data_IF_578008814505
#
_entry.id   IF_578008814505
#
_cell.length_a   1.000
_cell.length_b   1.000
_cell.length_c   1.000
_cell.angle_alpha   90.00
_cell.angle_beta   90.00
_cell.angle_gamma   90.00
#
_symmetry.space_group_name_H-M   'P 1'
#
loop_
_entity.id
_entity.type
_entity.pdbx_description
1 polymer ?
#
# COMPACT_ATOMS: atom_id res chain seq x y z
N UNK A 1 18.49 59.05 -48.32
CA UNK A 1 17.43 59.91 -48.80
C UNK A 1 16.52 58.15 -48.31
N UNK A 2 15.50 58.61 -47.57
CA UNK A 2 14.52 57.86 -46.77
C UNK A 2 14.31 56.53 -47.67
N UNK A 3 14.17 55.29 -46.66
CA UNK A 3 12.91 54.56 -47.15
C UNK A 3 12.98 53.66 -46.03
N UNK A 4 11.75 54.44 -45.05
CA UNK A 4 11.66 53.21 -43.57
C UNK A 4 10.26 52.28 -43.83
N UNK A 5 11.12 51.36 -43.09
CA UNK A 5 9.55 50.19 -42.77
C UNK A 5 9.66 48.72 -43.29
N UNK A 6 10.15 47.62 -42.30
CA UNK A 6 8.81 46.68 -41.76
C UNK A 6 9.05 46.07 -41.23
N UNK A 7 8.60 45.77 -40.09
CA UNK A 7 9.20 44.71 -38.36
C UNK A 7 9.00 43.18 -38.76
N UNK A 8 10.07 42.88 -38.84
CA UNK A 8 9.70 41.24 -38.36
C UNK A 8 10.40 41.40 -36.69
N UNK A 9 9.00 41.00 -36.27
CA UNK A 9 9.21 40.51 -34.33
C UNK A 9 9.15 39.03 -34.57
N UNK A 10 10.21 38.59 -33.99
CA UNK A 10 10.87 37.02 -33.73
C UNK A 10 10.85 36.38 -31.96
N UNK A 11 9.58 36.96 -31.36
CA UNK A 11 9.59 36.15 -30.08
C UNK A 11 9.54 34.47 -29.58
N UNK A 12 10.88 34.56 -29.79
CA UNK A 12 11.97 33.28 -29.05
C UNK A 12 11.08 32.69 -28.07
N UNK A 13 9.98 32.22 -27.44
CA UNK A 13 9.57 31.73 -26.64
C UNK A 13 9.76 30.37 -26.65
N UNK A 14 11.01 29.80 -25.85
CA UNK A 14 11.47 28.49 -25.55
C UNK A 14 10.79 28.81 -24.02
N UNK A 15 9.73 27.67 -24.23
CA UNK A 15 9.08 27.21 -23.05
C UNK A 15 9.64 25.39 -22.40
N UNK A 16 10.76 25.94 -21.73
CA UNK A 16 11.52 24.93 -21.25
C UNK A 16 10.20 24.31 -20.02
N UNK A 17 9.49 22.95 -20.49
CA UNK A 17 8.62 22.12 -20.30
C UNK A 17 9.98 21.63 -19.48
N UNK A 18 9.72 21.68 -18.19
CA UNK A 18 10.43 20.78 -17.03
C UNK A 18 9.39 19.55 -16.74
N UNK A 19 8.78 18.39 -17.16
CA UNK A 19 8.23 17.29 -17.33
C UNK A 19 9.28 16.65 -16.48
N UNK A 20 9.70 16.94 -14.86
CA UNK A 20 10.27 15.90 -14.05
C UNK A 20 8.85 15.00 -13.06
N UNK A 21 8.26 14.19 -14.37
CA UNK A 21 7.27 13.14 -14.09
C UNK A 21 8.55 12.18 -13.59
N UNK A 22 8.93 11.86 -12.45
CA UNK A 22 9.78 11.21 -12.14
C UNK A 22 8.70 9.62 -12.58
N UNK A 23 8.93 9.23 -13.07
CA UNK A 23 7.99 7.53 -13.80
C UNK A 23 8.45 6.89 -12.45
N UNK A 24 7.76 6.10 -12.08
CA UNK A 24 8.10 4.62 -10.96
C UNK A 24 8.71 4.11 -12.17
N UNK A 25 9.86 3.57 -11.59
CA UNK A 25 10.82 3.08 -11.87
C UNK A 25 9.94 1.49 -12.80
N UNK A 26 10.79 1.44 -13.80
CA UNK A 26 10.08 0.44 -14.70
C UNK A 26 11.34 -0.88 -14.33
N UNK A 27 10.53 -1.76 -13.28
CA UNK A 27 11.04 -2.88 -12.67
C UNK A 27 10.19 -3.53 -11.69
N UNK A 28 9.56 -4.46 -12.40
CA UNK A 28 8.61 -6.01 -11.87
C UNK A 28 7.06 -5.04 -11.30
N UNK A 29 5.87 -5.17 -12.07
CA UNK A 29 4.71 -4.31 -11.52
C UNK A 29 4.97 -4.94 -10.00
N UNK A 30 3.83 -4.09 -9.36
CA UNK A 30 3.66 -3.57 -7.91
C UNK A 30 3.20 -4.96 -7.30
N UNK A 31 2.25 -5.58 -8.22
CA UNK A 31 2.00 -7.01 -7.74
C UNK A 31 3.04 -8.09 -7.75
N UNK A 32 4.01 -8.44 -8.48
CA UNK A 32 5.19 -9.43 -7.93
C UNK A 32 5.69 -8.62 -7.03
N UNK A 33 6.42 -7.04 -6.75
CA UNK A 33 7.23 -7.20 -5.41
C UNK A 33 6.01 -7.38 -4.01
N UNK A 34 5.02 -7.53 -4.10
CA UNK A 34 3.57 -7.70 -3.40
C UNK A 34 4.38 -9.08 -2.56
N UNK A 35 4.76 -10.18 -3.73
CA UNK A 35 4.62 -11.04 -2.86
C UNK A 35 5.82 -11.40 -1.92
N UNK A 36 5.52 -12.76 -0.79
CA UNK A 36 6.48 -12.69 0.09
C UNK A 36 5.63 -12.06 1.50
N UNK A 37 6.56 -12.28 2.03
CA UNK A 37 6.03 -11.96 3.64
C UNK A 37 6.06 -10.72 4.85
N UNK A 38 5.09 -9.99 5.40
CA UNK A 38 4.83 -8.80 5.93
C UNK A 38 4.44 -8.45 6.70
N UNK A 39 5.35 -8.13 7.92
CA UNK A 39 5.21 -8.29 9.96
C UNK A 39 4.41 -6.60 9.89
N UNK A 40 3.19 -6.38 10.38
CA UNK A 40 2.66 -4.77 10.56
C UNK A 40 3.69 -4.46 11.73
N UNK A 41 3.55 -3.11 11.51
CA UNK A 41 4.11 -2.13 12.30
C UNK A 41 3.61 -0.89 12.36
N UNK A 42 2.52 -0.50 11.78
CA UNK A 42 1.93 0.21 12.51
C UNK A 42 0.48 0.35 11.79
N UNK A 43 -0.72 0.72 12.47
CA UNK A 43 -2.52 0.52 12.35
C UNK A 43 -2.79 1.54 12.95
N UNK A 44 -3.50 2.80 11.84
CA UNK A 44 -4.09 3.69 12.75
C UNK A 44 -5.42 3.47 13.28
N UNK A 45 -5.80 4.74 13.79
CA UNK A 45 -7.63 3.96 14.19
C UNK A 45 -7.29 3.99 16.01
N UNK A 46 -6.72 3.19 16.73
CA UNK A 46 -6.76 3.01 18.20
C UNK A 46 -6.67 4.27 18.54
N UNK A 47 -6.77 4.60 20.09
CA UNK A 47 -6.06 5.46 20.68
C UNK A 47 -4.51 4.98 21.65
N UNK A 48 -4.65 3.51 21.21
CA UNK A 48 -4.01 2.67 22.18
C UNK A 48 -2.49 2.70 21.50
N UNK A 49 -1.35 2.67 22.15
CA UNK A 49 -0.20 2.32 21.55
C UNK A 49 -0.05 1.12 20.61
N UNK A 50 0.28 1.26 19.41
CA UNK A 50 0.77 -0.89 18.88
C UNK A 50 1.17 -1.55 19.98
N UNK A 51 2.24 -0.86 20.61
CA UNK A 51 2.56 -2.29 21.82
C UNK A 51 1.66 -2.74 22.64
N UNK A 52 0.55 -1.97 22.93
CA UNK A 52 -0.15 -2.60 23.69
C UNK A 52 -1.79 -2.61 23.06
N UNK A 53 -1.80 -2.70 21.77
CA UNK A 53 -2.63 -3.47 20.75
C UNK A 53 -2.10 -4.53 20.63
N UNK A 54 -0.52 -5.16 20.43
CA UNK A 54 0.19 -6.46 19.84
C UNK A 54 1.07 -6.42 20.92
N UNK A 55 0.74 -7.18 22.07
CA UNK A 55 1.95 -6.76 23.49
C UNK A 55 2.67 -8.60 23.22
N UNK A 56 2.43 -9.41 22.44
CA UNK A 56 2.74 -10.35 22.21
C UNK A 56 3.72 -10.79 21.05
N UNK A 57 2.87 -10.55 20.07
CA UNK A 57 3.01 -10.96 18.22
C UNK A 57 2.37 -10.05 17.38
N UNK A 58 2.67 -9.58 16.45
CA UNK A 58 2.53 -8.79 14.99
C UNK A 58 1.97 -9.98 14.28
N UNK A 59 0.73 -8.98 13.96
CA UNK A 59 0.35 -9.60 12.90
C UNK A 59 0.88 -9.88 11.50
N UNK A 60 0.70 -10.71 11.34
CA UNK A 60 1.90 -11.02 10.03
C UNK A 60 0.72 -11.25 8.54
N UNK A 61 1.24 -10.84 7.12
CA UNK A 61 0.12 -10.94 6.14
C UNK A 61 0.98 -12.15 4.85
N UNK A 62 0.82 -12.90 4.53
CA UNK A 62 1.81 -13.53 3.62
C UNK A 62 1.19 -13.47 2.25
N UNK A 63 1.46 -13.00 0.72
CA UNK A 63 1.14 -12.95 -0.07
C UNK A 63 1.81 -14.26 -1.45
N UNK A 64 0.77 -15.48 -1.57
CA UNK A 64 1.06 -16.00 -2.98
C UNK A 64 0.51 -15.62 -3.70
N UNK A 65 1.52 -14.56 -4.87
CA UNK A 65 0.68 -14.50 -6.36
C UNK A 65 0.88 -15.49 -6.94
N UNK A 66 1.57 -16.75 -7.55
CA UNK A 66 1.30 -17.77 -8.42
C UNK A 66 0.04 -18.31 -7.79
N UNK A 67 -0.26 -18.81 -6.40
CA UNK A 67 -1.33 -19.39 -5.94
C UNK A 67 -2.73 -18.30 -6.15
N UNK A 68 -2.38 -16.97 -6.46
CA UNK A 68 -3.45 -15.82 -5.57
C UNK A 68 -4.06 -15.91 -4.73
N UNK A 69 -3.67 -16.21 -3.34
CA UNK A 69 -3.93 -16.22 -2.39
C UNK A 69 -3.02 -15.16 -1.35
N UNK A 70 -3.79 -14.87 -0.03
CA UNK A 70 -3.44 -14.24 0.98
C UNK A 70 -3.41 -15.32 2.23
N UNK A 71 -2.79 -15.43 3.10
CA UNK A 71 -2.64 -15.90 4.58
C UNK A 71 -1.63 -15.25 5.63
N UNK A 72 -2.24 -15.47 7.03
CA UNK A 72 -1.63 -14.84 7.86
C UNK A 72 -1.97 -15.38 9.42
N UNK A 73 -1.77 -14.30 10.12
CA UNK A 73 -2.45 -13.99 11.36
C UNK A 73 -2.78 -12.77 12.04
N UNK A 74 -3.65 -12.73 12.86
CA UNK A 74 -4.12 -11.69 13.11
C UNK A 74 -3.72 -11.19 14.90
N UNK A 75 -2.31 -11.55 15.02
CA UNK A 75 -1.93 -11.99 16.59
C UNK A 75 -2.63 -12.89 17.06
N UNK A 76 -3.50 -13.57 16.92
CA UNK A 76 -4.43 -14.36 17.65
C UNK A 76 -4.99 -15.75 16.65
N UNK A 77 -5.92 -15.27 15.43
CA UNK A 77 -6.17 -15.94 15.04
C UNK A 77 -5.58 -16.10 13.46
N UNK A 78 -5.38 -17.32 12.81
CA UNK A 78 -5.04 -17.52 11.46
C UNK A 78 -6.25 -17.46 10.74
N UNK A 79 -5.47 -16.49 9.64
CA UNK A 79 -6.51 -16.17 8.27
C UNK A 79 -5.95 -16.93 6.81
N UNK A 80 -6.83 -16.75 6.23
CA UNK A 80 -6.54 -16.75 4.30
C UNK A 80 -7.68 -16.55 3.54
N UNK A 81 -7.62 -16.02 2.50
CA UNK A 81 -8.87 -15.67 1.23
C UNK A 81 -7.93 -15.52 0.15
N UNK A 82 -8.76 -15.35 -1.07
CA UNK A 82 -8.55 -15.20 -2.57
C UNK A 82 -7.71 -13.47 -2.77
N UNK A 83 -6.62 -13.77 -3.05
CA UNK A 83 -5.87 -12.67 -3.50
C UNK A 83 -6.31 -11.84 -4.80
N UNK A 84 -7.29 -10.51 -4.93
CA UNK A 84 -7.61 -9.56 -5.44
C UNK A 84 -7.03 -8.48 -5.56
N UNK A 85 -5.81 -8.37 -6.48
CA UNK A 85 -4.78 -6.97 -6.44
C UNK A 85 -4.38 -7.21 -7.80
N UNK A 86 -3.86 -6.33 -8.66
CA UNK A 86 -3.59 -5.67 -9.31
C UNK A 86 -1.94 -4.89 -8.95
N UNK A 87 -1.29 -4.45 -9.74
CA UNK A 87 -0.24 -3.48 -9.59
C UNK A 87 -0.09 -1.91 -8.49
N UNK A 88 -1.44 -1.49 -8.09
CA UNK A 88 -1.72 -0.75 -7.20
C UNK A 88 -2.82 -0.65 -6.27
N UNK A 89 -3.93 -1.38 -6.72
CA UNK A 89 -5.28 -1.59 -5.99
C UNK A 89 -5.05 -3.59 -5.27
N UNK A 90 -6.03 -3.43 -4.11
CA UNK A 90 -6.34 -4.66 -3.50
C UNK A 90 -7.59 -4.63 -2.70
N UNK A 91 -7.88 -5.44 -2.55
CA UNK A 91 -9.51 -5.85 -2.49
C UNK A 91 -9.16 -7.19 -1.51
N UNK A 92 -9.81 -6.78 -0.25
CA UNK A 92 -10.24 -7.21 0.88
C UNK A 92 -11.38 -7.99 1.43
N UNK A 93 -12.31 -7.50 0.75
CA UNK A 93 -14.16 -7.15 0.59
C UNK A 93 -15.07 -8.53 0.68
N UNK A 94 -13.93 -9.36 -0.02
CA UNK A 94 -14.31 -10.65 -0.37
C UNK A 94 -14.44 -11.30 1.05
N UNK A 95 -15.07 -12.46 1.55
CA UNK A 95 -14.86 -13.04 2.74
C UNK A 95 -13.91 -14.14 2.42
N UNK A 96 -12.90 -14.24 3.84
CA UNK A 96 -11.90 -14.69 3.69
C UNK A 96 -12.10 -15.63 5.16
N UNK A 97 -11.35 -16.76 5.24
CA UNK A 97 -11.41 -17.66 6.59
C UNK A 97 -11.01 -17.00 7.95
N UNK A 98 -10.87 -17.54 8.83
CA UNK A 98 -10.46 -17.00 10.09
C UNK A 98 -10.68 -18.35 11.18
N UNK A 99 -9.97 -18.78 12.01
CA UNK A 99 -9.93 -19.22 13.30
C UNK A 99 -10.67 -18.16 14.13
N UNK A 100 -11.31 -19.71 15.05
CA UNK A 100 -12.14 -18.64 15.77
C UNK A 100 -11.63 -18.59 17.53
N UNK A 101 -10.51 -18.46 17.97
CA UNK A 101 -10.13 -18.57 19.06
C UNK A 101 -10.61 -17.53 19.77
N UNK A 102 -10.44 -17.61 21.60
CA UNK A 102 -10.76 -16.14 22.51
C UNK A 102 -9.98 -15.58 22.18
N UNK A 103 -9.77 -14.37 21.75
CA UNK A 103 -8.36 -13.36 21.99
C UNK A 103 -8.65 -12.50 22.92
N UNK A 104 -7.93 -12.06 23.53
CA UNK A 104 -8.06 -10.69 24.45
C UNK A 104 -7.55 -9.39 23.52
N UNK A 105 -8.32 -8.25 24.13
CA UNK A 105 -8.19 -6.80 24.07
C UNK A 105 -8.62 -6.58 22.25
N UNK A 106 -8.06 -5.66 21.48
CA UNK A 106 -9.00 -5.24 20.36
C UNK A 106 -8.17 -5.30 19.26
N UNK A 107 -6.95 -5.89 19.39
CA UNK A 107 -6.01 -5.71 18.18
C UNK A 107 -6.68 -6.77 17.27
N UNK A 108 -7.17 -8.04 16.97
CA UNK A 108 -7.78 -8.44 16.16
C UNK A 108 -8.43 -7.91 15.54
N UNK A 109 -9.73 -6.95 16.61
CA UNK A 109 -10.88 -6.47 15.58
C UNK A 109 -10.16 -4.97 14.85
N UNK A 110 -9.70 -4.87 15.24
CA UNK A 110 -8.85 -3.42 14.68
C UNK A 110 -7.80 -3.54 13.47
N UNK A 111 -7.27 -4.93 13.57
CA UNK A 111 -6.76 -5.60 12.24
C UNK A 111 -7.52 -5.81 10.80
N UNK A 112 -8.51 -6.71 11.59
CA UNK A 112 -9.32 -7.39 10.71
C UNK A 112 -10.83 -5.77 9.80
N UNK A 113 -10.80 -5.13 10.41
CA UNK A 113 -11.66 -3.50 9.90
C UNK A 113 -10.69 -2.86 9.50
N UNK A 114 -9.33 -2.71 9.72
CA UNK A 114 -8.60 -1.43 8.68
C UNK A 114 -8.18 -2.38 7.40
N UNK A 115 -7.90 -4.05 7.23
CA UNK A 115 -7.70 -4.33 6.61
C UNK A 115 -8.42 -4.33 5.63
N UNK A 116 -9.77 -4.68 5.84
CA UNK A 116 -10.88 -4.62 4.99
C UNK A 116 -11.24 -3.09 4.23
N UNK A 117 -10.77 -2.07 4.87
CA UNK A 117 -10.79 -0.64 4.43
C UNK A 117 -9.65 -0.37 3.38
N UNK A 118 -8.20 -1.27 3.30
CA UNK A 118 -7.43 -0.89 2.63
C UNK A 118 -7.78 -1.03 1.02
N UNK A 119 -7.69 -0.37 0.07
CA UNK A 119 -7.98 -0.28 -1.21
C UNK A 119 -6.80 -0.27 -2.31
N UNK A 120 -5.97 0.05 -1.74
CA UNK A 120 -4.41 0.50 -2.45
C UNK A 120 -3.72 -0.37 -1.62
N UNK A 121 -2.64 -0.21 -2.15
CA UNK A 121 -0.91 -0.37 -1.42
C UNK A 121 0.07 0.52 -2.51
N UNK A 122 1.08 0.40 -1.45
CA UNK A 122 2.04 0.84 -2.36
C UNK A 122 3.08 0.41 -1.41
N UNK A 123 4.52 0.09 -2.14
CA UNK A 123 6.00 -0.62 -2.05
C UNK A 123 7.09 0.34 -1.98
N UNK A 124 7.36 0.97 -0.53
CA UNK A 124 8.79 1.73 -0.77
C UNK A 124 9.84 0.48 -0.69
N UNK A 125 10.88 1.13 -1.08
CA UNK A 125 12.31 0.39 -1.65
C UNK A 125 12.52 -1.29 -0.94
N UNK A 126 11.36 -1.68 -1.57
CA UNK A 126 10.93 -3.11 -1.54
C UNK A 126 10.86 -3.42 -0.34
N UNK A 127 11.14 -2.97 1.44
CA UNK A 127 11.37 -3.73 2.25
C UNK A 127 9.64 -3.03 3.09
N UNK A 128 9.26 -2.06 2.68
CA UNK A 128 7.77 -1.18 3.08
C UNK A 128 6.74 -1.24 2.56
N UNK A 129 5.56 -2.21 2.92
CA UNK A 129 4.36 -1.86 2.18
C UNK A 129 3.38 -0.81 2.90
N UNK A 130 2.73 -0.39 2.36
CA UNK A 130 1.54 0.95 2.85
C UNK A 130 0.49 -0.14 2.50
N UNK A 131 -0.54 0.26 3.51
CA UNK A 131 -1.97 0.38 2.53
C UNK A 131 -2.99 0.95 3.04
N UNK A 132 -3.39 1.65 2.12
CA UNK A 132 -4.28 3.01 1.55
C UNK A 132 -5.61 2.90 1.74
N UNK A 133 -6.34 3.85 2.44
CA UNK A 133 -7.94 4.37 2.09
C UNK A 133 -7.93 5.76 1.38
N UNK A 134 -8.04 5.54 0.16
CA UNK A 134 -7.84 6.98 -0.51
C UNK A 134 -6.58 7.16 -0.67
N UNK A 135 -6.30 8.60 -0.53
CA UNK A 135 -4.81 8.86 0.04
C UNK A 135 -4.24 8.77 1.51
N UNK A 136 -4.86 7.92 1.96
CA UNK A 136 -4.04 8.18 3.72
C UNK A 136 -3.54 6.74 4.07
N UNK A 137 -2.73 6.56 4.17
CA UNK A 137 -1.77 5.42 5.02
C UNK A 137 -2.79 4.57 6.43
N UNK A 138 -2.79 3.72 5.97
CA UNK A 138 -4.19 3.51 7.43
C UNK A 138 -3.14 2.23 7.68
N UNK A 139 -2.34 1.45 6.93
CA UNK A 139 -1.50 0.08 7.46
C UNK A 139 -0.19 0.07 7.40
N UNK A 140 0.79 -0.23 7.99
CA UNK A 140 2.20 -0.34 7.31
C UNK A 140 2.80 -1.68 7.97
N UNK A 141 3.71 -2.03 7.08
CA UNK A 141 3.99 -3.29 7.08
C UNK A 141 5.64 -3.71 6.57
N UNK A 142 6.64 -4.04 7.54
CA UNK A 142 8.04 -4.84 7.26
C UNK A 142 8.17 -5.86 6.47
N UNK A 143 8.95 -5.60 5.48
CA UNK A 143 9.32 -7.15 5.10
C UNK A 143 9.77 -8.36 6.07
N UNK A 144 9.50 -9.25 6.05
CA UNK A 144 9.97 -10.32 7.05
C UNK A 144 11.29 -11.36 6.35
#
# INVERSE_FOLDING_TARGET
MKRLMLFTVVIASSLVSCTTMKSGTIGNGGLSQLGGTWELNYISGPRIAFNGLYPGKKPIIKFDIAEKRFSGNTSCNSFSGQLIADDATINFTKPFMMTKMACPGEGETTFVEMLKKASNYTITSDSTLNFMMGDIAIMRFSKK
#
